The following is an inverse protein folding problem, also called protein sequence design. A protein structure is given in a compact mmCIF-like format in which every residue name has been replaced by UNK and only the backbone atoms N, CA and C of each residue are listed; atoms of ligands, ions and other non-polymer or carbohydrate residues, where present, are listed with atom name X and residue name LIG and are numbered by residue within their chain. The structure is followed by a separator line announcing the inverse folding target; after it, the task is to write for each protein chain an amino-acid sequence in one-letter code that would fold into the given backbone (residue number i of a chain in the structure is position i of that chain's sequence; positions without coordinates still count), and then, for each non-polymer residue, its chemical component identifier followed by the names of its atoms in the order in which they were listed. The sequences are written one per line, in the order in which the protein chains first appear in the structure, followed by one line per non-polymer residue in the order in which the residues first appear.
data_IF_641362023454
#
_entry.id   IF_641362023454
#
_cell.length_a   1.000
_cell.length_b   1.000
_cell.length_c   1.000
_cell.angle_alpha   90.00
_cell.angle_beta   90.00
_cell.angle_gamma   90.00
#
_symmetry.space_group_name_H-M   'P 1'
#
loop_
_entity.id
_entity.type
_entity.pdbx_description
1 polymer ?
#
# COMPACT_ATOMS: atom_id res chain seq x y z
N UNK A 1 -17.06 -0.33 -7.05
CA UNK A 1 -17.12 -0.05 -8.55
C UNK A 1 -15.45 0.09 -8.25
N UNK A 2 -14.31 -0.11 -8.80
CA UNK A 2 -12.75 -0.30 -9.32
C UNK A 2 -12.39 1.07 -9.20
N UNK A 3 -12.17 2.14 -8.51
CA UNK A 3 -11.88 3.52 -8.79
C UNK A 3 -10.69 3.64 -8.12
N UNK A 4 -10.14 2.98 -6.80
CA UNK A 4 -9.35 3.24 -6.07
C UNK A 4 -7.81 1.99 -6.24
N UNK A 5 -8.84 1.18 -6.69
CA UNK A 5 -7.74 -0.15 -6.67
C UNK A 5 -8.10 -1.19 -8.26
N UNK A 6 -7.32 -1.72 -9.01
CA UNK A 6 -7.84 -2.99 -10.19
C UNK A 6 -7.94 -4.61 -9.44
N UNK A 7 -8.76 -5.35 -10.01
CA UNK A 7 -8.59 -6.67 -9.89
C UNK A 7 -7.82 -7.27 -11.57
N UNK A 8 -7.83 -6.90 -11.92
CA UNK A 8 -7.51 -7.84 -13.47
C UNK A 8 -6.01 -8.32 -13.02
N UNK A 9 -4.53 -7.87 -12.43
CA UNK A 9 -3.65 -8.85 -11.79
C UNK A 9 -4.08 -9.99 -11.19
N UNK A 10 -5.15 -9.67 -9.76
CA UNK A 10 -5.61 -10.44 -9.16
C UNK A 10 -6.08 -11.44 -9.38
N UNK A 11 -7.46 -11.21 -10.57
CA UNK A 11 -8.16 -11.87 -11.17
C UNK A 11 -7.41 -13.02 -12.60
N UNK A 12 -6.14 -12.36 -13.12
CA UNK A 12 -5.30 -13.30 -13.22
C UNK A 12 -4.91 -14.43 -12.89
N UNK A 13 -3.95 -13.87 -11.52
CA UNK A 13 -3.58 -14.93 -10.30
C UNK A 13 -3.73 -15.49 -10.22
N UNK A 14 -5.48 -15.44 -9.83
CA UNK A 14 -6.43 -16.57 -9.43
C UNK A 14 -6.96 -17.14 -10.15
N UNK A 15 -6.84 -17.30 -11.50
CA UNK A 15 -7.38 -18.03 -12.61
C UNK A 15 -9.24 -17.40 -12.70
N UNK A 16 -9.44 -16.64 -12.10
CA UNK A 16 -10.80 -16.46 -11.78
C UNK A 16 -11.31 -17.05 -10.86
N UNK A 17 -10.75 -17.89 -9.62
CA UNK A 17 -11.42 -18.19 -8.47
C UNK A 17 -11.57 -17.11 -7.61
N UNK A 18 -12.94 -16.79 -7.38
CA UNK A 18 -13.83 -16.01 -6.53
C UNK A 18 -13.22 -15.94 -4.91
N UNK A 19 -13.50 -17.53 -4.81
CA UNK A 19 -12.83 -17.67 -3.15
C UNK A 19 -11.36 -17.44 -3.07
N UNK A 20 -10.43 -17.55 -4.09
CA UNK A 20 -9.45 -16.98 -3.91
C UNK A 20 -9.28 -15.34 -4.10
N UNK A 21 -9.52 -14.77 -4.99
CA UNK A 21 -9.36 -13.01 -5.04
C UNK A 21 -10.01 -12.83 -3.69
N UNK A 22 -10.93 -13.40 -2.92
CA UNK A 22 -11.53 -12.58 -1.44
C UNK A 22 -10.61 -13.15 -0.74
N UNK A 23 -9.91 -13.94 -0.83
CA UNK A 23 -8.51 -14.22 0.13
C UNK A 23 -7.77 -13.64 -0.36
N UNK A 24 -7.41 -13.13 -1.38
CA UNK A 24 -5.81 -11.81 -1.89
C UNK A 24 -6.67 -10.50 -0.70
N UNK A 25 -8.06 -10.20 -1.53
CA UNK A 25 -8.39 -8.83 -0.60
C UNK A 25 -8.79 -8.46 0.67
N UNK A 26 -8.81 -10.04 1.39
CA UNK A 26 -8.72 -10.14 3.06
C UNK A 26 -7.50 -9.98 3.51
N UNK A 27 -6.48 -10.72 2.61
CA UNK A 27 -4.89 -10.53 2.80
C UNK A 27 -4.63 -9.16 2.43
N UNK A 28 -5.17 -8.30 1.53
CA UNK A 28 -4.57 -6.80 1.48
C UNK A 28 -5.31 -5.96 2.98
N UNK A 29 -6.32 -6.15 3.50
CA UNK A 29 -6.73 -5.59 4.09
C UNK A 29 -6.32 -5.94 6.10
N UNK A 30 -5.47 -6.81 5.71
CA UNK A 30 -4.65 -7.20 7.30
C UNK A 30 -3.62 -6.70 7.01
N UNK A 31 -2.90 -7.06 5.70
CA UNK A 31 -1.39 -6.41 6.23
C UNK A 31 -1.34 -5.28 5.76
N UNK A 32 -1.55 -4.41 4.64
CA UNK A 32 -1.35 -3.28 4.26
C UNK A 32 -1.73 -2.09 4.99
N UNK A 33 -2.99 -2.32 5.62
CA UNK A 33 -2.76 -0.94 6.81
C UNK A 33 -2.19 -1.22 7.89
N UNK A 34 -1.37 -2.57 8.54
CA UNK A 34 -0.63 -2.39 9.50
C UNK A 34 0.66 -1.89 9.03
N UNK A 35 1.21 -1.95 7.52
CA UNK A 35 2.82 -1.49 6.93
C UNK A 35 2.54 -0.08 6.83
N UNK A 36 0.95 0.45 6.58
CA UNK A 36 0.66 2.05 6.18
C UNK A 36 0.85 2.65 7.49
N UNK A 37 0.50 1.80 8.71
CA UNK A 37 0.64 2.47 10.15
C UNK A 37 1.94 2.45 10.59
N UNK A 38 2.93 1.99 10.35
CA UNK A 38 4.18 1.73 10.76
C UNK A 38 4.99 2.55 9.58
N UNK A 39 4.40 2.74 8.35
CA UNK A 39 5.30 3.73 7.95
C UNK A 39 4.92 4.98 8.03
N UNK A 40 3.95 5.76 8.62
CA UNK A 40 3.64 6.84 8.92
C UNK A 40 4.11 6.96 10.33
N UNK A 41 4.13 6.18 11.26
CA UNK A 41 5.37 6.47 12.66
C UNK A 41 6.51 6.25 12.33
N UNK A 42 7.33 5.40 11.57
CA UNK A 42 8.75 5.73 11.06
C UNK A 42 9.15 7.22 10.55
N UNK A 43 7.97 7.27 9.68
CA UNK A 43 8.41 9.09 9.16
C UNK A 43 8.52 9.93 10.11
N UNK A 44 7.38 9.58 11.37
CA UNK A 44 7.04 11.23 11.78
C UNK A 44 7.93 10.69 13.46
N UNK A 45 8.71 9.61 13.35
CA UNK A 45 10.10 9.41 14.33
C UNK A 45 11.55 9.62 13.51
N UNK A 46 11.23 9.86 12.34
CA UNK A 46 12.50 10.19 11.64
C UNK A 46 13.13 8.51 11.39
N UNK A 47 12.50 7.85 11.51
CA UNK A 47 12.95 6.31 11.56
C UNK A 47 13.16 5.49 10.26
N UNK A 48 14.46 6.19 9.62
CA UNK A 48 14.74 5.72 7.75
C UNK A 48 14.94 4.46 7.75
N UNK A 49 15.04 3.26 8.83
CA UNK A 49 15.21 2.28 8.48
C UNK A 49 13.95 1.51 8.50
N UNK A 50 13.07 1.48 9.58
CA UNK A 50 11.78 1.07 9.12
C UNK A 50 10.62 1.46 8.29
N UNK A 51 10.83 3.00 7.98
CA UNK A 51 10.68 3.30 7.08
C UNK A 51 10.73 2.94 5.66
N UNK A 52 11.83 2.91 5.68
CA UNK A 52 12.39 1.55 4.27
C UNK A 52 11.46 0.28 4.23
N UNK A 53 11.74 -0.30 5.17
CA UNK A 53 11.83 -1.71 5.52
C UNK A 53 9.91 -1.83 4.86
N UNK A 54 8.98 -0.95 5.83
CA UNK A 54 7.72 -0.99 5.49
C UNK A 54 6.98 -0.61 4.18
N UNK A 55 7.74 0.82 3.81
CA UNK A 55 7.30 1.13 2.46
C UNK A 55 7.70 -0.04 1.42
N UNK A 56 9.20 -0.98 1.73
CA UNK A 56 9.50 -2.27 0.88
C UNK A 56 8.33 -2.64 0.63
N UNK A 57 7.99 -3.55 1.74
CA UNK A 57 6.80 -4.53 2.19
C UNK A 57 5.74 -4.58 1.34
N UNK A 58 4.83 -2.90 1.34
CA UNK A 58 3.66 -2.78 1.06
C UNK A 58 3.63 -2.69 -0.60
N UNK A 59 5.43 -2.62 -1.51
CA UNK A 59 5.29 -2.74 -2.86
C UNK A 59 4.66 -4.04 -3.32
N UNK A 60 4.30 -5.49 -3.49
CA UNK A 60 4.26 -6.41 -3.90
C UNK A 60 2.52 -6.25 -3.74
N UNK A 61 1.87 -5.48 -3.26
CA UNK A 61 0.57 -5.97 -2.62
C UNK A 61 -0.20 -4.33 -3.27
N UNK A 62 0.25 -3.50 -3.23
CA UNK A 62 0.32 -1.94 -3.62
C UNK A 62 -0.12 -2.33 -5.40
N UNK A 63 0.92 -3.20 -6.07
CA UNK A 63 1.35 -3.44 -7.72
C UNK A 63 0.51 -4.62 -7.84
N UNK A 64 -0.16 -5.22 -7.29
CA UNK A 64 -0.91 -6.15 -7.52
C UNK A 64 -1.94 -6.01 -7.60
N UNK A 65 -2.71 -4.88 -6.88
CA UNK A 65 -4.07 -3.80 -6.75
C UNK A 65 -4.32 -2.95 -7.65
N UNK A 66 -2.91 -2.49 -8.13
CA UNK A 66 -2.57 -1.40 -9.06
C UNK A 66 -2.97 0.23 -8.24
N UNK A 67 -2.76 0.51 -7.18
CA UNK A 67 -3.15 1.44 -6.34
C UNK A 67 -2.88 3.04 -7.26
N UNK A 68 -2.01 2.72 -8.35
CA UNK A 68 -1.56 3.67 -8.96
C UNK A 68 -0.21 4.61 -8.15
N UNK A 69 0.23 4.48 -7.10
CA UNK A 69 0.88 4.86 -6.43
C UNK A 69 2.32 4.19 -5.98
N UNK A 70 2.58 3.28 -7.21
CA UNK A 70 4.12 2.40 -7.05
C UNK A 70 5.24 3.37 -6.63
N UNK A 71 5.51 4.60 -7.78
CA UNK A 71 6.30 5.52 -8.03
C UNK A 71 6.44 5.96 -6.84
N UNK A 72 5.40 6.93 -6.23
CA UNK A 72 5.15 7.23 -4.92
C UNK A 72 5.54 6.78 -3.62
N UNK A 73 5.27 5.81 -3.50
CA UNK A 73 5.41 4.80 -2.19
C UNK A 73 7.22 4.07 -2.96
N UNK A 74 7.72 3.83 -3.91
CA UNK A 74 9.18 4.26 -3.91
C UNK A 74 9.97 4.86 -3.67
N UNK A 75 9.15 6.56 -3.69
CA UNK A 75 10.04 7.66 -3.05
C UNK A 75 9.92 8.04 -1.60
N UNK A 76 8.91 7.17 -1.20
CA UNK A 76 8.95 7.00 0.68
C UNK A 76 10.11 6.15 0.94
N UNK A 77 10.35 4.87 0.35
CA UNK A 77 11.12 3.95 0.60
C UNK A 77 12.62 4.45 0.11
N UNK A 78 12.69 5.12 -0.85
CA UNK A 78 14.22 5.56 -1.03
C UNK A 78 14.47 7.16 0.31
N UNK A 79 13.28 7.50 0.45
CA UNK A 79 13.70 8.62 1.67
C UNK A 79 14.52 7.78 2.40
N UNK A 80 13.90 6.97 3.18
CA UNK A 80 14.65 5.51 4.05
C UNK A 80 15.58 5.30 4.05
N UNK A 81 15.32 4.39 3.01
CA UNK A 81 16.65 3.91 2.17
C UNK A 81 18.18 4.49 2.64
N UNK A 82 18.50 5.90 1.74
CA UNK A 82 19.03 6.53 1.27
C UNK A 82 19.46 7.53 2.93
N UNK A 83 18.44 7.66 4.04
CA UNK A 83 18.85 8.57 4.79
C UNK A 83 18.59 10.20 4.37
N UNK A 84 17.60 10.32 3.76
CA UNK A 84 17.53 11.48 3.06
C UNK A 84 17.06 12.66 3.67
N UNK A 85 17.79 12.89 4.61
CA UNK A 85 17.32 13.90 6.07
C UNK A 85 17.46 15.62 5.55
N UNK A 86 17.79 15.62 4.52
CA UNK A 86 17.62 17.11 4.14
C UNK A 86 16.26 17.41 3.21
N UNK A 87 15.28 16.08 3.60
CA UNK A 87 13.79 16.30 1.87
C UNK A 87 12.78 15.76 3.19
N UNK A 88 11.70 16.71 2.70
CA UNK A 88 10.66 16.25 3.61
C UNK A 88 9.70 15.31 2.78
N UNK A 89 8.93 14.19 3.25
CA UNK A 89 8.72 13.07 2.44
C UNK A 89 6.94 12.96 3.07
N UNK A 90 6.59 14.65 3.56
CA UNK A 90 5.15 14.13 4.17
C UNK A 90 4.39 14.38 3.11
N UNK A 91 4.40 15.06 2.17
CA UNK A 91 3.34 14.89 0.78
C UNK A 91 3.37 14.02 -0.03
N UNK A 92 4.00 12.74 -0.03
CA UNK A 92 4.41 11.74 -0.40
C UNK A 92 3.90 10.50 0.32
N UNK A 93 4.20 10.77 1.56
CA UNK A 93 3.50 9.47 2.61
C UNK A 93 1.82 9.93 2.79
N UNK A 94 1.46 11.21 2.77
CA UNK A 94 0.00 11.32 2.85
C UNK A 94 -0.88 10.99 1.24
N UNK A 95 -0.05 10.85 0.18
CA UNK A 95 -0.37 10.38 -0.75
C UNK A 95 -0.41 9.06 -0.81
N UNK A 96 0.30 7.97 -0.49
CA UNK A 96 0.05 6.89 -0.28
C UNK A 96 -0.98 6.61 0.83
N UNK A 97 -1.02 6.80 1.71
CA UNK A 97 -1.91 7.04 3.11
C UNK A 97 -3.65 6.89 2.46
N UNK A 98 -3.55 7.43 1.84
CA UNK A 98 -4.72 8.40 1.16
C UNK A 98 -5.04 7.34 0.01
N UNK A 99 -4.22 7.19 -0.77
CA UNK A 99 -4.80 6.45 -1.70
C UNK A 99 -5.22 4.63 -0.48
N UNK A 100 -4.31 4.07 0.19
CA UNK A 100 -4.46 2.99 0.84
C UNK A 100 -5.71 3.36 1.46
N UNK A 101 -5.99 3.91 2.62
CA UNK A 101 -7.36 4.01 2.96
C UNK A 101 -8.81 4.33 2.04
N UNK A 102 -8.62 4.64 0.55
CA UNK A 102 -9.58 4.78 -0.15
C UNK A 102 -9.51 3.52 -0.45
N UNK A 103 -8.68 2.57 -0.78
CA UNK A 103 -8.64 1.33 -1.26
C UNK A 103 -9.12 0.43 -0.36
N UNK A 104 -8.67 0.55 0.82
CA UNK A 104 -8.94 0.13 1.81
C UNK A 104 -10.70 0.04 2.25
N UNK A 105 -11.30 0.98 2.18
CA UNK A 105 -12.91 1.45 1.99
C UNK A 105 -13.84 1.06 1.04
N UNK A 106 -12.93 0.96 -0.25
CA UNK A 106 -13.68 0.28 -1.22
C UNK A 106 -13.47 -1.43 -1.18
N UNK A 107 -12.56 -2.14 -1.04
CA UNK A 107 -12.45 -3.48 -0.78
C UNK A 107 -13.42 -3.63 0.35
N UNK A 108 -14.03 -3.14 1.22
CA UNK A 108 -14.50 -3.56 2.69
C UNK A 108 -15.88 -3.55 1.44
N UNK A 109 -16.04 -2.86 1.36
CA UNK A 109 -17.56 -2.47 0.09
C UNK A 109 -17.85 -3.72 -0.71
N UNK A 110 -17.07 -3.39 -1.70
CA UNK A 110 -17.24 -4.67 -2.84
C UNK A 110 -16.95 -5.78 -2.72
N UNK A 111 -16.73 -6.69 -1.29
CA UNK A 111 -16.32 -7.86 -0.94
C UNK A 111 -17.05 -8.07 0.36
N UNK A 112 -17.88 -7.22 0.87
CA UNK A 112 -18.66 -7.14 2.02
C UNK A 112 -17.77 -7.84 3.18
N UNK A 113 -16.88 -7.24 3.83
CA UNK A 113 -15.73 -7.45 4.73
C UNK A 113 -15.77 -6.57 5.75
#
# INVERSE_FOLDING_TARGET
MEQHYKLFRVRELADNDEDFIKTLAETFLEEVPEDAERLKKAVAEEDYYNAYQAAHKMKPTIDLFELGILDILIEVQDWGKFEKRDLDITAQLNTVITAVDHAIAELKADFNL
#
